data_IF_725955923199
#
_entry.id   IF_725955923199
#
_cell.length_a   1.000
_cell.length_b   1.000
_cell.length_c   1.000
_cell.angle_alpha   90.00
_cell.angle_beta   90.00
_cell.angle_gamma   90.00
#
_symmetry.space_group_name_H-M   'P 1'
#
loop_
_entity.id
_entity.type
_entity.pdbx_description
1 polymer ?
#
# COMPACT_ATOMS: atom_id res chain seq x y z
N UNK A 1 19.68 4.99 62.63
CA UNK A 1 19.97 5.55 61.43
C UNK A 1 19.72 3.80 60.59
N UNK A 2 18.53 4.13 60.08
CA UNK A 2 18.03 2.68 58.94
C UNK A 2 18.26 3.22 57.31
N UNK A 3 19.26 2.42 56.94
CA UNK A 3 19.83 3.24 55.54
C UNK A 3 18.03 1.68 54.54
N UNK A 4 17.76 2.76 54.13
CA UNK A 4 16.38 1.87 53.24
C UNK A 4 17.62 2.06 51.42
N UNK A 5 18.24 0.98 51.46
CA UNK A 5 18.26 0.18 50.01
C UNK A 5 17.10 0.11 49.41
N UNK A 6 16.29 1.42 48.53
CA UNK A 6 15.82 1.70 47.60
C UNK A 6 16.19 0.76 46.63
N UNK A 7 15.81 -0.29 46.36
CA UNK A 7 15.25 -1.14 44.70
C UNK A 7 14.52 -0.65 44.09
N UNK A 8 15.13 0.22 43.01
CA UNK A 8 14.24 0.83 42.08
C UNK A 8 13.88 -0.30 41.05
N UNK A 9 12.97 -1.24 41.50
CA UNK A 9 12.15 -1.74 40.21
C UNK A 9 12.12 -0.48 39.27
N UNK A 10 12.71 -0.35 38.10
CA UNK A 10 12.06 0.77 36.78
C UNK A 10 10.63 0.15 36.60
N UNK A 11 9.50 -0.52 37.25
CA UNK A 11 8.54 -1.06 36.70
C UNK A 11 7.67 -0.27 35.81
N UNK A 12 8.48 0.56 35.19
CA UNK A 12 7.80 1.69 35.12
C UNK A 12 8.24 2.17 33.30
N UNK A 13 7.95 1.69 32.53
CA UNK A 13 8.14 1.49 30.46
C UNK A 13 8.35 0.86 29.92
N UNK A 14 7.94 -0.07 30.28
CA UNK A 14 8.18 -1.83 28.95
C UNK A 14 6.84 -1.21 28.45
N UNK A 15 5.84 -1.12 28.32
CA UNK A 15 4.65 -1.52 27.65
C UNK A 15 4.74 -0.57 26.28
N UNK A 16 4.25 0.89 26.78
CA UNK A 16 4.22 1.88 25.61
C UNK A 16 4.94 2.07 24.61
N UNK A 17 6.74 1.68 25.12
CA UNK A 17 7.69 2.09 24.25
C UNK A 17 7.57 1.26 23.59
N UNK A 18 7.36 -0.30 23.81
CA UNK A 18 7.06 -1.59 22.91
C UNK A 18 6.14 -1.60 21.98
N UNK A 19 4.96 -1.03 22.34
CA UNK A 19 3.87 -0.85 21.14
C UNK A 19 4.37 -0.10 20.59
N UNK A 20 5.13 1.26 20.79
CA UNK A 20 5.27 2.19 19.64
C UNK A 20 6.57 1.90 18.99
N UNK A 21 7.10 1.02 19.52
CA UNK A 21 8.15 0.13 18.52
C UNK A 21 7.76 -0.98 17.32
N UNK A 22 6.82 -1.50 17.99
CA UNK A 22 6.09 -2.34 16.84
C UNK A 22 5.43 -1.99 16.24
N UNK A 23 4.21 -0.91 16.10
CA UNK A 23 3.79 -0.14 14.98
C UNK A 23 4.41 0.23 14.11
N UNK A 24 5.93 0.84 14.35
CA UNK A 24 6.54 2.01 13.63
C UNK A 24 7.14 0.83 12.79
N UNK A 25 7.87 -0.36 12.99
CA UNK A 25 8.22 -1.50 12.61
C UNK A 25 6.90 -2.13 11.16
N UNK A 26 5.95 -2.16 11.74
CA UNK A 26 4.29 -2.38 10.76
C UNK A 26 4.28 -1.23 10.23
N UNK A 27 4.19 0.38 9.97
CA UNK A 27 4.52 1.30 9.42
C UNK A 27 5.15 0.88 8.12
N UNK A 28 6.85 0.93 8.59
CA UNK A 28 7.51 0.38 7.45
C UNK A 28 7.58 -0.58 6.80
N UNK A 29 6.75 -1.80 7.14
CA UNK A 29 6.52 -3.36 5.97
C UNK A 29 5.51 -2.54 5.47
N UNK A 30 4.39 -1.68 5.77
CA UNK A 30 3.43 -1.53 5.20
C UNK A 30 3.82 -0.70 3.68
N UNK A 31 4.39 0.59 4.15
CA UNK A 31 5.21 0.61 3.09
C UNK A 31 6.05 0.51 1.90
N UNK A 32 6.70 -0.24 2.73
CA UNK A 32 7.42 -1.40 1.77
C UNK A 32 6.64 -1.99 0.51
N UNK A 33 5.25 -2.85 1.36
CA UNK A 33 4.69 -3.45 0.68
C UNK A 33 3.98 -2.80 -0.84
N UNK A 34 3.44 -1.34 -0.26
CA UNK A 34 2.63 -1.01 -0.85
C UNK A 34 3.22 -0.10 -2.02
N UNK A 35 4.51 0.25 -2.30
CA UNK A 35 5.24 0.38 -2.89
C UNK A 35 5.57 -0.96 -3.68
N UNK A 36 6.38 -1.51 -3.36
CA UNK A 36 6.91 -2.78 -3.95
C UNK A 36 6.00 -4.03 -4.50
N UNK A 37 4.85 -4.02 -3.81
CA UNK A 37 4.19 -5.31 -4.21
C UNK A 37 2.44 -4.54 -4.66
N UNK A 38 2.22 -3.71 -3.48
CA UNK A 38 0.74 -3.30 -3.61
C UNK A 38 0.58 -2.05 -4.70
N UNK A 39 -0.49 -1.49 -4.87
CA UNK A 39 -1.27 -0.45 -6.18
C UNK A 39 -0.24 0.77 -6.35
N UNK A 40 0.91 1.06 -5.47
CA UNK A 40 1.72 1.93 -5.97
C UNK A 40 2.79 1.33 -6.52
N UNK A 41 2.80 -0.26 -6.77
CA UNK A 41 4.01 -1.28 -7.23
C UNK A 41 3.40 -0.59 -9.16
N UNK A 42 2.27 -0.69 -9.24
CA UNK A 42 1.49 -0.65 -10.75
C UNK A 42 0.97 -0.12 -11.22
N UNK A 43 1.00 1.41 -10.75
CA UNK A 43 0.82 2.92 -11.24
C UNK A 43 1.53 3.30 -12.19
N UNK A 44 2.03 2.80 -13.54
CA UNK A 44 2.69 2.76 -14.48
C UNK A 44 1.37 2.75 -15.82
N UNK A 45 0.44 3.77 -16.59
CA UNK A 45 0.21 4.09 -17.16
C UNK A 45 -1.05 2.68 -17.64
N UNK A 46 -2.33 2.86 -17.14
CA UNK A 46 -2.99 2.88 -18.15
C UNK A 46 -3.55 4.04 -19.09
N UNK A 47 -2.80 4.72 -20.18
CA UNK A 47 -2.82 4.27 -21.57
C UNK A 47 -4.28 4.09 -21.35
N UNK A 48 -4.89 4.96 -21.67
CA UNK A 48 -6.11 5.23 -22.68
C UNK A 48 -6.30 4.13 -23.68
N UNK A 49 -5.37 2.92 -23.90
CA UNK A 49 -5.36 2.16 -25.19
C UNK A 49 -6.76 1.77 -25.17
N UNK A 50 -7.83 2.85 -25.67
CA UNK A 50 -8.71 2.46 -26.22
C UNK A 50 -8.39 1.56 -27.26
N UNK A 51 -9.07 0.23 -27.80
CA UNK A 51 -9.08 -0.42 -28.89
C UNK A 51 -9.70 0.16 -29.73
N UNK A 52 -9.83 0.82 -30.84
CA UNK A 52 -10.17 1.43 -31.29
C UNK A 52 -10.38 0.22 -32.58
N UNK A 53 -11.66 -0.79 -32.97
CA UNK A 53 -12.24 -1.63 -33.34
C UNK A 53 -13.13 -0.93 -34.67
N UNK A 54 -11.72 -0.55 -35.81
CA UNK A 54 -12.68 0.05 -37.08
C UNK A 54 -13.29 -1.03 -37.47
N UNK A 55 -14.83 -0.76 -37.59
CA UNK A 55 -15.61 -1.87 -38.25
C UNK A 55 -15.68 -1.30 -39.30
N UNK A 56 -15.17 -1.89 -40.64
CA UNK A 56 -15.62 -1.35 -42.06
C UNK A 56 -16.89 -2.07 -42.51
N UNK A 57 -18.06 -1.51 -42.87
CA UNK A 57 -19.22 -2.21 -43.05
C UNK A 57 -18.90 -2.72 -44.49
N UNK A 58 -18.89 -3.57 -45.11
CA UNK A 58 -19.37 -3.99 -46.14
C UNK A 58 -20.49 -3.07 -47.20
N UNK A 59 -20.24 -2.05 -48.16
CA UNK A 59 -21.30 -1.37 -48.67
C UNK A 59 -21.73 -1.88 -49.27
N UNK A 60 -23.17 -2.52 -49.55
CA UNK A 60 -24.18 -2.87 -50.56
C UNK A 60 -24.58 -1.81 -51.02
N UNK A 61 -24.26 -1.47 -52.19
CA UNK A 61 -24.74 -0.47 -53.40
C UNK A 61 -26.09 -0.71 -53.45
N UNK A 62 -26.84 -0.36 -53.48
CA UNK A 62 -28.57 -0.24 -53.73
C UNK A 62 -28.95 -1.02 -55.14
N UNK A 63 -28.78 -2.37 -55.51
CA UNK A 63 -29.41 -3.15 -56.31
C UNK A 63 -31.05 -2.41 -57.03
N UNK A 64 -30.52 -1.24 -57.55
CA UNK A 64 -32.05 -0.66 -58.54
C UNK A 64 -32.30 -1.73 -59.17
N UNK A 65 -34.33 -1.56 -58.75
CA UNK A 65 -34.75 -2.80 -59.62
C UNK A 65 -35.36 -1.98 -60.92
#
# INVERSE_FOLDING_TARGET
>A
MSDRDTIVVKDGGSGMGLIVGIIAIIAIVAVVWYVALGPGAGAGTGDDNGTTINVELPSIAPQGS
#
